data_IF_094323331290
#
_entry.id   IF_094323331290
#
_cell.length_a   1.000
_cell.length_b   1.000
_cell.length_c   1.000
_cell.angle_alpha   90.00
_cell.angle_beta   90.00
_cell.angle_gamma   90.00
#
_symmetry.space_group_name_H-M   'P 1'
#
loop_
_entity.id
_entity.type
_entity.pdbx_description
1 polymer ?
#
# COMPACT_ATOMS: atom_id res chain seq x y z
N UNK A 1 -0.88 43.66 1.35
CA UNK A 1 -0.69 42.47 2.62
C UNK A 1 -1.68 41.60 2.11
N UNK A 2 -1.19 40.77 1.50
CA UNK A 2 -2.07 39.11 1.77
C UNK A 2 -2.83 38.86 2.41
N UNK A 3 -4.33 38.89 2.70
CA UNK A 3 -5.05 38.40 3.86
C UNK A 3 -4.98 36.84 4.29
N UNK A 4 -5.08 36.26 5.11
CA UNK A 4 -5.11 35.00 5.52
C UNK A 4 -6.06 34.36 4.97
N UNK A 5 -7.55 34.69 4.28
CA UNK A 5 -8.03 33.94 3.33
C UNK A 5 -7.73 33.42 2.27
N UNK A 6 -6.97 34.78 1.68
CA UNK A 6 -6.40 34.48 0.01
C UNK A 6 -4.98 33.09 0.50
N UNK A 7 -4.33 33.30 1.40
CA UNK A 7 -3.07 32.32 1.79
C UNK A 7 -3.63 30.32 1.87
N UNK A 8 -4.47 30.54 2.30
CA UNK A 8 -5.68 29.05 2.66
C UNK A 8 -6.36 28.90 1.41
N UNK A 9 -6.65 29.66 0.59
CA UNK A 9 -7.29 29.47 -0.90
C UNK A 9 -5.84 28.93 -1.66
N UNK A 10 -4.83 29.43 -1.37
CA UNK A 10 -3.67 29.34 -2.41
C UNK A 10 -3.48 28.13 -2.03
N UNK A 11 -2.87 27.97 -0.63
CA UNK A 11 -2.83 26.39 0.31
C UNK A 11 -3.54 25.45 -0.29
N UNK A 12 -4.84 25.29 -0.66
CA UNK A 12 -5.82 23.99 -0.75
C UNK A 12 -5.83 23.73 -2.02
N UNK A 13 -5.99 25.11 -2.80
CA UNK A 13 -5.83 24.26 -4.49
C UNK A 13 -4.25 23.87 -4.80
N UNK A 14 -3.05 24.05 -4.15
CA UNK A 14 -2.00 23.40 -4.92
C UNK A 14 -2.28 21.99 -4.00
N UNK A 15 -2.94 22.02 -2.74
CA UNK A 15 -2.97 20.45 -2.23
C UNK A 15 -3.66 19.47 -2.44
N UNK A 16 -5.34 19.77 -2.59
CA UNK A 16 -6.55 19.17 -2.83
C UNK A 16 -6.10 17.80 -3.86
N UNK A 17 -5.23 18.76 -5.12
CA UNK A 17 -5.23 17.87 -6.68
C UNK A 17 -4.23 16.26 -5.80
N UNK A 18 -3.17 16.61 -5.42
CA UNK A 18 -2.39 15.47 -4.81
C UNK A 18 -2.81 14.55 -3.59
N UNK A 19 -4.13 15.16 -2.97
CA UNK A 19 -5.00 13.97 -2.07
C UNK A 19 -6.03 13.56 -2.75
N UNK A 20 -6.32 13.70 -3.95
CA UNK A 20 -7.25 12.60 -4.52
C UNK A 20 -6.15 11.38 -5.42
N UNK A 21 -4.98 12.01 -5.42
CA UNK A 21 -3.99 10.71 -6.28
C UNK A 21 -3.40 9.95 -5.16
N UNK A 22 -2.97 10.71 -4.18
CA UNK A 22 -2.51 9.89 -2.54
C UNK A 22 -3.40 8.80 -1.96
N UNK A 23 -4.71 9.20 -2.10
CA UNK A 23 -5.73 8.36 -0.72
C UNK A 23 -5.77 7.01 -1.78
N UNK A 24 -6.15 6.70 -2.93
CA UNK A 24 -6.40 5.63 -3.81
C UNK A 24 -5.21 4.65 -3.72
N UNK A 25 -3.82 5.60 -4.10
CA UNK A 25 -2.81 5.24 -3.96
C UNK A 25 -2.28 4.18 -2.93
N UNK A 26 -2.90 4.82 -1.19
CA UNK A 26 -2.33 4.08 -0.53
C UNK A 26 -3.71 2.80 0.34
N UNK A 27 -4.85 3.20 -0.68
CA UNK A 27 -5.76 2.15 -0.22
C UNK A 27 -5.16 0.97 -0.98
N UNK A 28 -4.88 1.15 -2.61
CA UNK A 28 -4.53 0.23 -2.98
C UNK A 28 -2.89 -0.58 -2.37
N UNK A 29 -2.37 0.02 -1.85
CA UNK A 29 -1.17 -0.40 -1.63
C UNK A 29 -1.62 -0.99 0.10
N UNK A 30 -2.96 -0.78 0.86
CA UNK A 30 -3.29 -1.70 1.62
C UNK A 30 -3.52 -2.74 1.73
N UNK A 31 -4.32 -3.18 0.39
CA UNK A 31 -4.67 -3.91 -0.18
C UNK A 31 -4.16 -4.77 -0.49
N UNK A 32 -2.81 -4.57 -1.18
CA UNK A 32 -2.00 -5.70 -1.67
C UNK A 32 -1.34 -5.89 -0.30
N UNK A 33 -0.75 -5.44 0.37
CA UNK A 33 -0.22 -5.61 1.80
C UNK A 33 -1.25 -6.71 2.64
N UNK A 34 -2.46 -6.61 2.37
CA UNK A 34 -3.28 -7.27 3.16
C UNK A 34 -3.46 -8.30 2.57
N UNK A 35 -3.75 -8.89 1.54
CA UNK A 35 -3.86 -10.06 0.44
C UNK A 35 -2.61 -10.80 0.27
N UNK A 36 -1.16 -10.40 0.63
CA UNK A 36 -0.12 -10.43 0.57
C UNK A 36 0.63 -11.47 1.97
N UNK A 37 -0.02 -10.84 3.28
CA UNK A 37 -0.18 -11.28 3.96
C UNK A 37 -1.01 -12.21 4.41
N UNK A 38 -2.17 -12.16 4.09
CA UNK A 38 -3.30 -13.35 4.26
C UNK A 38 -2.88 -14.43 3.67
N UNK A 39 -2.09 -14.34 2.29
CA UNK A 39 -1.81 -15.73 1.54
C UNK A 39 -0.38 -16.38 2.37
N UNK A 40 0.59 -15.32 2.88
CA UNK A 40 2.09 -15.67 3.79
C UNK A 40 1.24 -16.56 5.18
N UNK A 41 -0.23 -16.34 5.26
CA UNK A 41 -0.49 -16.66 6.81
C UNK A 41 -1.02 -18.24 6.50
N UNK A 42 -2.05 -18.21 5.32
CA UNK A 42 -2.34 -19.63 4.78
C UNK A 42 -1.28 -20.88 4.16
N UNK A 43 0.05 -20.35 3.54
CA UNK A 43 0.89 -20.71 3.43
C UNK A 43 1.80 -21.28 4.71
N UNK A 44 1.39 -20.87 5.73
CA UNK A 44 2.36 -21.06 7.05
C UNK A 44 3.72 -20.67 6.97
N UNK A 45 3.77 -19.43 6.13
CA UNK A 45 5.08 -18.31 5.79
C UNK A 45 5.47 -17.68 7.10
N UNK A 46 5.75 -18.01 8.19
CA UNK A 46 5.59 -17.37 9.20
C UNK A 46 6.91 -16.31 8.56
N UNK A 47 7.94 -16.43 8.03
CA UNK A 47 9.30 -15.18 7.84
C UNK A 47 8.85 -14.24 6.81
N UNK A 48 7.81 -14.59 6.07
CA UNK A 48 7.56 -13.72 5.00
C UNK A 48 6.31 -12.82 5.28
N UNK A 49 5.32 -13.40 6.35
CA UNK A 49 4.27 -12.51 7.41
C UNK A 49 5.16 -11.46 7.98
N UNK A 50 6.12 -11.77 8.55
CA UNK A 50 6.90 -10.71 9.43
C UNK A 50 7.70 -9.63 8.56
N UNK A 51 8.52 -10.29 7.69
CA UNK A 51 8.76 -9.32 6.26
C UNK A 51 7.93 -8.67 5.76
N UNK A 52 6.86 -8.81 5.06
CA UNK A 52 5.66 -7.75 4.94
C UNK A 52 4.87 -7.28 5.83
N UNK A 53 5.23 -6.93 7.39
CA UNK A 53 4.71 -6.27 8.15
C UNK A 53 5.60 -5.53 8.46
N UNK A 54 6.77 -5.53 8.50
CA UNK A 54 8.16 -4.67 9.65
C UNK A 54 8.60 -3.58 7.92
N UNK A 55 8.78 -4.06 6.95
CA UNK A 55 9.25 -3.67 5.87
C UNK A 55 8.33 -2.23 5.12
N UNK A 56 8.34 -1.19 5.20
CA UNK A 56 7.80 -0.40 4.66
C UNK A 56 7.80 -0.49 3.05
N UNK A 57 7.83 -0.74 2.02
CA UNK A 57 8.21 -0.83 0.48
C UNK A 57 7.37 -0.25 -0.25
N UNK A 58 6.26 0.64 0.12
CA UNK A 58 5.08 1.02 -0.56
C UNK A 58 4.84 -0.18 -1.63
N UNK A 59 4.30 -1.14 -1.63
CA UNK A 59 3.66 -2.18 -2.32
C UNK A 59 4.68 -3.06 -3.07
N UNK A 60 6.20 -2.72 -2.84
CA UNK A 60 6.61 -3.44 -4.27
C UNK A 60 7.26 -4.71 -3.35
N UNK A 61 7.37 -4.78 -2.01
CA UNK A 61 7.02 -6.39 -1.40
C UNK A 61 6.35 -7.25 -1.34
N UNK A 62 5.47 -6.79 -0.84
CA UNK A 62 3.88 -7.32 -1.33
C UNK A 62 3.69 -7.95 -2.81
N UNK A 63 3.86 -6.99 -4.01
CA UNK A 63 3.76 -7.56 -5.07
C UNK A 63 4.60 -8.64 -5.39
N UNK A 64 6.26 -8.47 -4.96
CA UNK A 64 7.15 -9.73 -5.28
C UNK A 64 6.58 -10.89 -4.78
N UNK A 65 6.14 -10.71 -3.53
CA UNK A 65 5.65 -12.26 -2.43
C UNK A 65 4.75 -12.62 -3.47
N UNK A 66 3.58 -11.94 -4.19
CA UNK A 66 2.43 -12.65 -4.61
C UNK A 66 2.87 -13.29 -6.02
N UNK A 67 4.26 -12.87 -6.75
CA UNK A 67 4.44 -13.42 -7.54
C UNK A 67 5.05 -14.65 -7.28
N UNK A 68 6.20 -14.88 -6.77
CA UNK A 68 7.00 -15.41 -6.08
C UNK A 68 6.31 -16.78 -5.41
N UNK A 69 5.22 -16.55 -5.08
CA UNK A 69 4.23 -17.47 -4.35
C UNK A 69 3.26 -18.00 -5.41
N UNK A 70 3.12 -17.73 -6.47
CA UNK A 70 1.73 -17.60 -7.14
C UNK A 70 1.38 -19.26 -7.89
N UNK A 71 2.29 -19.99 -8.04
CA UNK A 71 2.59 -21.35 -8.23
C UNK A 71 2.30 -22.11 -7.39
N UNK A 72 2.46 -21.79 -6.12
CA UNK A 72 2.80 -22.79 -5.17
C UNK A 72 1.25 -22.32 -4.39
N UNK A 73 1.00 -21.61 -4.19
CA UNK A 73 -0.52 -21.47 -4.11
C UNK A 73 -1.61 -21.91 -4.99
N UNK A 74 -1.38 -21.84 -6.52
CA UNK A 74 -2.39 -22.94 -6.89
C UNK A 74 -2.20 -23.95 -6.65
N UNK A 75 -1.00 -24.62 -6.40
CA UNK A 75 -0.86 -26.01 -6.11
C UNK A 75 -1.79 -26.24 -4.73
N UNK A 76 -1.76 -25.90 -3.60
CA UNK A 76 -2.88 -25.71 -2.66
C UNK A 76 -4.27 -25.49 -2.91
N UNK A 77 -4.52 -24.68 -3.70
CA UNK A 77 -6.12 -24.36 -3.42
C UNK A 77 -7.14 -25.09 -4.54
#
# INVERSE_FOLDING_TARGET
>A
MIDIVQYKEMFMSQIAPWLIVIIPFILIDLVLKALSMWRAARMNMTAWFIALFIVNSLGILPIIFLLLTNTEYKKRT
#
